data_IF_891942328005
#
_entry.id   IF_891942328005
#
_cell.length_a   1.000
_cell.length_b   1.000
_cell.length_c   1.000
_cell.angle_alpha   90.00
_cell.angle_beta   90.00
_cell.angle_gamma   90.00
#
_symmetry.space_group_name_H-M   'P 1'
#
loop_
_entity.id
_entity.type
_entity.pdbx_description
1 polymer ?
#
# COMPACT_ATOMS: atom_id res chain seq x y z
N UNK A 1 5.33 8.37 7.41
CA UNK A 1 6.52 9.08 6.56
C UNK A 1 6.65 8.30 5.36
N UNK A 2 6.61 9.23 4.54
CA UNK A 2 7.20 8.40 2.91
C UNK A 2 8.56 7.49 2.86
N UNK A 3 8.66 6.75 2.31
CA UNK A 3 9.41 5.79 2.35
C UNK A 3 10.04 6.56 0.94
N UNK A 4 11.33 7.07 0.24
CA UNK A 4 11.43 7.74 -0.70
C UNK A 4 12.78 6.74 -1.82
N UNK A 5 13.07 5.85 -0.57
CA UNK A 5 14.67 5.07 -2.10
C UNK A 5 14.10 4.11 -2.46
N UNK A 6 14.29 4.28 -3.50
CA UNK A 6 13.86 2.93 -4.22
C UNK A 6 15.57 2.43 -4.49
N UNK A 7 15.53 0.98 -4.20
CA UNK A 7 16.59 -0.33 -4.24
C UNK A 7 16.18 -1.25 -5.57
N UNK A 8 16.43 -1.59 -6.59
CA UNK A 8 15.93 -2.61 -7.17
C UNK A 8 14.91 -2.44 -7.21
N UNK A 9 13.85 -1.37 -7.11
CA UNK A 9 12.11 -1.31 -7.77
C UNK A 9 11.78 -1.67 -6.26
N UNK A 10 12.22 -1.82 -4.88
CA UNK A 10 12.00 -2.07 -3.74
C UNK A 10 12.15 -1.03 -2.82
N UNK A 11 11.65 -0.81 -2.08
CA UNK A 11 11.70 0.56 -1.00
C UNK A 11 13.12 -0.25 0.25
N UNK A 12 13.30 0.76 0.70
CA UNK A 12 14.72 0.60 1.10
C UNK A 12 14.02 0.39 2.43
N UNK A 13 14.65 -0.62 3.68
CA UNK A 13 14.35 -0.25 4.90
C UNK A 13 15.23 0.34 5.91
N UNK A 14 14.87 1.03 6.57
CA UNK A 14 15.40 1.98 7.97
C UNK A 14 14.35 2.03 8.74
N UNK A 15 15.09 2.79 9.67
CA UNK A 15 14.52 2.68 10.97
C UNK A 15 12.80 3.50 11.31
N UNK A 16 12.90 4.38 10.32
CA UNK A 16 11.46 5.28 9.96
C UNK A 16 10.59 4.46 8.97
N UNK A 17 11.15 3.46 8.24
CA UNK A 17 10.22 2.99 7.29
C UNK A 17 9.04 2.74 7.85
N UNK A 18 8.80 2.00 8.58
CA UNK A 18 7.51 1.19 9.60
C UNK A 18 7.46 0.13 8.77
N UNK A 19 8.51 -0.62 8.56
CA UNK A 19 8.24 -2.01 8.19
C UNK A 19 8.16 -2.93 9.61
N UNK A 20 7.71 -3.66 9.03
CA UNK A 20 7.22 -4.95 10.22
C UNK A 20 7.49 -6.29 9.20
N UNK A 21 7.82 -7.68 10.44
CA UNK A 21 8.53 -9.01 9.94
C UNK A 21 7.60 -9.87 10.72
N UNK A 22 6.84 -10.59 10.44
CA UNK A 22 5.84 -12.15 10.89
C UNK A 22 6.68 -13.09 10.55
N UNK A 23 6.59 -13.51 11.44
CA UNK A 23 7.12 -15.18 11.23
C UNK A 23 5.85 -16.25 10.40
N UNK A 24 6.48 -16.65 9.27
CA UNK A 24 5.95 -17.36 8.47
C UNK A 24 5.68 -18.80 8.98
N UNK A 25 6.98 -19.15 9.41
CA UNK A 25 7.08 -20.16 10.41
C UNK A 25 6.55 -20.16 12.07
N UNK A 26 5.53 -21.10 12.68
CA UNK A 26 5.56 -21.17 13.81
C UNK A 26 6.97 -21.32 14.96
N UNK A 27 7.01 -20.31 15.80
CA UNK A 27 7.70 -19.61 17.09
C UNK A 27 8.22 -20.99 17.94
N UNK A 28 8.45 -21.95 17.46
CA UNK A 28 8.57 -23.12 18.56
C UNK A 28 9.63 -23.03 20.08
N UNK A 29 8.55 -22.31 20.82
CA UNK A 29 9.29 -22.08 21.91
C UNK A 29 8.65 -22.99 23.64
N UNK A 30 9.43 -23.16 24.36
CA UNK A 30 9.42 -23.52 25.53
C UNK A 30 8.50 -22.96 26.06
N UNK A 31 7.36 -23.54 26.84
CA UNK A 31 6.45 -22.45 28.27
C UNK A 31 6.69 -23.32 29.11
N UNK A 32 6.74 -22.36 30.34
CA UNK A 32 6.29 -22.18 31.62
C UNK A 32 5.81 -23.67 32.43
N UNK A 33 6.09 -24.14 33.41
CA UNK A 33 5.16 -25.61 33.86
C UNK A 33 6.32 -26.33 33.45
N UNK A 34 6.11 -27.17 32.56
CA UNK A 34 6.94 -28.54 32.33
C UNK A 34 7.65 -28.32 31.23
N UNK A 35 7.91 -27.20 30.24
CA UNK A 35 8.70 -26.71 29.15
C UNK A 35 8.43 -27.24 27.36
N UNK A 36 6.86 -27.56 27.93
CA UNK A 36 6.81 -27.82 26.48
C UNK A 36 6.56 -26.82 25.25
N UNK A 37 7.27 -27.42 24.43
CA UNK A 37 7.09 -26.73 23.39
C UNK A 37 5.94 -26.49 22.54
N UNK A 38 5.33 -25.19 22.33
CA UNK A 38 4.31 -24.45 22.44
C UNK A 38 4.79 -23.54 20.65
N UNK A 39 3.61 -23.88 19.71
CA UNK A 39 3.94 -22.81 18.59
C UNK A 39 3.13 -21.58 19.15
N UNK A 40 4.17 -20.23 18.43
CA UNK A 40 4.04 -18.83 18.90
C UNK A 40 3.95 -17.93 17.56
N UNK A 41 3.16 -16.63 17.33
CA UNK A 41 3.55 -15.68 16.63
C UNK A 41 5.14 -15.00 17.06
N UNK A 42 5.43 -14.82 16.32
CA UNK A 42 6.25 -13.84 16.42
C UNK A 42 6.97 -12.50 15.30
N UNK A 43 6.81 -11.51 15.99
CA UNK A 43 7.00 -9.89 15.09
C UNK A 43 8.30 -9.08 15.46
N UNK A 44 8.74 -8.54 14.12
CA UNK A 44 9.97 -7.26 14.40
C UNK A 44 9.94 -6.31 13.82
N UNK A 45 9.99 -5.11 14.06
CA UNK A 45 9.77 -4.06 13.73
C UNK A 45 11.23 -3.01 13.37
N UNK A 46 11.04 -2.31 11.78
CA UNK A 46 12.33 -1.84 11.22
C UNK A 46 12.70 -0.16 12.50
N UNK A 47 11.48 -0.13 13.42
CA UNK A 47 11.86 0.72 14.43
C UNK A 47 12.60 0.36 15.47
N UNK A 48 12.97 -0.84 15.52
CA UNK A 48 14.37 -1.61 16.43
C UNK A 48 15.39 -1.84 15.99
N UNK A 49 15.38 -1.31 14.36
CA UNK A 49 16.86 -1.41 13.75
C UNK A 49 18.12 -0.55 14.73
N UNK A 50 18.78 -1.99 14.94
CA UNK A 50 20.21 -1.87 15.30
C UNK A 50 21.38 -2.36 14.54
N UNK A 51 22.64 -2.17 14.52
CA UNK A 51 23.86 -2.57 13.62
C UNK A 51 23.50 -1.82 12.26
N UNK A 52 22.34 -1.29 12.01
CA UNK A 52 22.69 -0.67 10.86
C UNK A 52 24.11 0.74 10.54
N UNK A 53 23.63 1.35 9.47
CA UNK A 53 24.36 2.51 8.96
C UNK A 53 24.74 3.56 10.27
N UNK A 54 26.16 3.87 10.21
CA UNK A 54 26.58 5.50 10.88
C UNK A 54 26.80 6.30 10.19
N UNK A 55 26.96 6.86 9.20
CA UNK A 55 26.93 7.55 8.27
C UNK A 55 26.42 8.33 7.01
N UNK A 56 25.60 6.90 6.93
CA UNK A 56 24.40 6.74 5.90
C UNK A 56 22.80 7.26 6.42
N UNK A 57 22.53 7.88 5.96
CA UNK A 57 20.96 8.10 6.60
C UNK A 57 20.09 8.61 5.71
N UNK A 58 18.55 7.82 5.18
CA UNK A 58 17.19 8.24 4.95
C UNK A 58 16.48 8.76 5.44
N UNK A 59 15.73 9.01 4.34
CA UNK A 59 13.97 9.93 4.86
C UNK A 59 14.32 10.45 6.31
N UNK A 60 14.83 11.60 6.46
CA UNK A 60 14.61 12.14 7.73
C UNK A 60 15.32 11.81 8.86
N UNK A 61 16.96 11.47 7.90
CA UNK A 61 18.03 11.22 9.30
C UNK A 61 18.18 9.98 9.89
N UNK A 62 16.77 9.05 9.30
CA UNK A 62 16.84 7.26 9.57
C UNK A 62 18.08 6.34 9.41
N UNK A 63 18.88 5.93 10.46
CA UNK A 63 19.68 4.40 10.25
C UNK A 63 19.32 3.78 8.63
N UNK A 64 19.68 3.41 8.17
CA UNK A 64 19.37 2.46 6.51
C UNK A 64 19.91 1.51 6.96
N UNK A 65 19.06 0.27 6.99
CA UNK A 65 19.71 -1.44 7.31
C UNK A 65 20.24 -1.71 5.82
N UNK A 66 21.69 -2.56 5.99
CA UNK A 66 22.75 -3.24 5.28
C UNK A 66 22.49 -4.57 6.45
N UNK A 67 23.47 -5.41 5.41
CA UNK A 67 23.56 -6.37 5.73
C UNK A 67 24.12 -6.93 6.76
N UNK A 68 23.58 -7.42 8.29
CA UNK A 68 24.03 -7.67 9.30
C UNK A 68 23.83 -6.57 10.22
N UNK A 69 22.77 -6.16 9.77
CA UNK A 69 22.28 -5.23 10.86
C UNK A 69 20.85 -5.95 11.51
N UNK A 70 20.56 -5.77 12.26
CA UNK A 70 19.46 -6.37 13.13
C UNK A 70 18.26 -5.48 13.78
N UNK A 71 16.79 -6.17 13.89
CA UNK A 71 15.53 -5.78 14.94
C UNK A 71 16.15 -6.22 15.99
N UNK A 72 16.48 -5.33 17.05
CA UNK A 72 17.14 -5.55 18.27
C UNK A 72 16.17 -6.61 19.21
N UNK A 73 15.04 -6.71 19.10
CA UNK A 73 14.07 -7.75 19.24
C UNK A 73 12.57 -8.22 18.70
N UNK A 74 12.56 -9.10 19.07
CA UNK A 74 11.14 -9.85 18.50
C UNK A 74 10.37 -10.11 19.32
N UNK A 75 8.48 -10.08 19.44
CA UNK A 75 7.63 -9.68 20.38
C UNK A 75 6.67 -10.84 19.62
N UNK A 76 5.76 -11.38 20.71
CA UNK A 76 4.60 -12.07 20.90
C UNK A 76 4.27 -13.22 20.99
N UNK A 77 6.07 -13.61 21.39
CA UNK A 77 6.26 -15.05 21.67
C UNK A 77 6.67 -15.36 23.14
N UNK A 78 6.35 -14.23 23.90
CA UNK A 78 6.46 -13.89 25.67
C UNK A 78 6.12 -15.05 26.74
N UNK A 79 4.72 -15.85 26.36
CA UNK A 79 4.19 -16.97 26.74
C UNK A 79 5.74 -18.16 27.16
N UNK A 80 6.67 -17.91 25.61
CA UNK A 80 7.35 -19.38 25.54
C UNK A 80 8.91 -18.46 26.06
N UNK A 81 8.57 -18.17 27.28
CA UNK A 81 9.75 -17.25 28.49
C UNK A 81 10.96 -18.45 28.63
N UNK A 82 10.80 -19.61 28.64
CA UNK A 82 11.76 -20.49 29.01
C UNK A 82 12.84 -20.43 27.42
N UNK A 83 12.34 -19.95 26.22
CA UNK A 83 13.24 -19.79 24.97
C UNK A 83 12.71 -20.85 23.99
N UNK A 84 13.50 -20.43 22.77
CA UNK A 84 13.09 -21.10 21.59
C UNK A 84 13.57 -22.68 21.60
N UNK A 85 13.22 -23.48 21.05
CA UNK A 85 13.31 -24.95 20.90
C UNK A 85 14.98 -24.76 20.32
N UNK A 86 14.80 -23.87 19.19
CA UNK A 86 16.75 -24.38 18.36
C UNK A 86 17.31 -23.34 18.95
N UNK A 87 16.57 -21.99 18.99
CA UNK A 87 17.44 -20.65 19.95
C UNK A 87 17.70 -20.59 21.22
N UNK A 88 17.32 -21.14 22.15
CA UNK A 88 17.24 -21.01 23.79
C UNK A 88 17.34 -19.46 23.88
N UNK A 89 17.00 -18.52 23.10
CA UNK A 89 16.53 -17.27 23.26
C UNK A 89 14.89 -16.95 23.85
N UNK A 90 14.48 -15.72 24.34
CA UNK A 90 13.08 -15.30 23.96
C UNK A 90 13.95 -14.07 23.87
N UNK A 91 12.48 -12.88 23.09
CA UNK A 91 12.59 -11.63 22.81
C UNK A 91 13.59 -11.17 21.82
N UNK A 92 13.93 -12.65 21.76
CA UNK A 92 15.72 -12.07 20.30
C UNK A 92 15.94 -11.55 19.07
N UNK A 93 16.78 -10.60 18.72
CA UNK A 93 16.61 -9.75 17.27
C UNK A 93 16.78 -10.41 16.21
N UNK A 94 16.63 -10.16 15.31
CA UNK A 94 16.54 -11.15 14.13
C UNK A 94 18.01 -10.85 13.24
N UNK A 95 18.01 -11.38 12.02
CA UNK A 95 18.89 -11.46 11.12
C UNK A 95 18.28 -11.87 9.27
N UNK A 96 19.34 -11.02 8.60
CA UNK A 96 18.78 -10.84 7.22
C UNK A 96 19.52 -12.06 6.28
N UNK A 97 18.49 -13.02 5.50
CA UNK A 97 18.38 -13.67 4.64
C UNK A 97 18.89 -12.90 3.62
N UNK A 98 17.99 -12.29 3.01
CA UNK A 98 17.76 -11.42 1.72
C UNK A 98 18.21 -10.01 1.76
N UNK A 99 18.84 -9.77 0.48
CA UNK A 99 19.13 -8.59 0.40
C UNK A 99 19.39 -8.58 -1.04
N UNK A 100 19.38 -6.26 -1.34
CA UNK A 100 20.28 -6.19 -2.00
C UNK A 100 21.20 -7.05 -2.69
N UNK A 101 21.85 -7.51 -4.23
CA UNK A 101 23.20 -8.29 -5.14
C UNK A 101 23.93 -6.88 -5.39
N UNK A 102 23.41 -5.57 -5.76
CA UNK A 102 24.38 -4.59 -6.42
C UNK A 102 24.23 -2.83 -5.19
N UNK A 103 23.47 -2.91 -4.68
CA UNK A 103 23.59 -1.58 -3.85
C UNK A 103 23.95 -2.14 -2.74
N UNK A 104 24.81 -1.25 -2.15
CA UNK A 104 25.46 -1.09 -1.14
C UNK A 104 25.55 0.01 0.05
N UNK A 105 25.50 -0.22 1.20
CA UNK A 105 25.52 1.23 2.18
C UNK A 105 26.62 0.63 3.14
N UNK A 106 27.71 1.61 2.79
CA UNK A 106 28.66 1.40 3.51
C UNK A 106 29.42 -0.06 3.63
N UNK A 107 29.52 -0.14 2.25
CA UNK A 107 30.06 -1.69 1.79
C UNK A 107 29.09 -2.74 1.86
N UNK A 108 28.03 -2.64 2.86
CA UNK A 108 27.11 -3.99 2.62
C UNK A 108 26.13 -4.21 2.17
N UNK A 109 25.62 -5.00 1.62
CA UNK A 109 24.24 -4.65 1.16
C UNK A 109 22.93 -4.27 1.44
N UNK A 110 22.37 -3.33 0.62
CA UNK A 110 20.84 -2.92 1.26
C UNK A 110 19.99 -3.65 1.66
N UNK A 111 19.24 -3.44 2.42
CA UNK A 111 18.14 -4.58 3.43
C UNK A 111 16.72 -3.51 3.04
N UNK A 112 15.43 -4.78 2.16
CA UNK A 112 14.60 -4.04 1.41
C UNK A 112 13.01 -4.67 2.01
N UNK A 113 12.11 -4.05 1.30
CA UNK A 113 10.48 -4.40 1.25
C UNK A 113 11.10 -5.77 0.43
N UNK A 114 10.06 -6.88 1.19
CA UNK A 114 10.33 -8.33 1.12
C UNK A 114 11.63 -9.03 1.14
N UNK A 115 12.32 -8.73 1.77
CA UNK A 115 13.78 -9.09 2.22
C UNK A 115 13.69 -10.02 3.35
N UNK A 116 14.06 -11.32 3.81
CA UNK A 116 13.96 -12.41 4.14
C UNK A 116 14.19 -12.21 5.48
N UNK A 117 13.78 -12.68 6.74
CA UNK A 117 14.58 -12.39 8.20
C UNK A 117 14.52 -13.69 8.98
N UNK A 118 15.64 -14.04 9.95
CA UNK A 118 15.34 -15.01 10.82
C UNK A 118 14.81 -13.60 11.88
N UNK A 119 14.21 -14.94 12.51
CA UNK A 119 13.62 -13.88 13.90
C UNK A 119 13.84 -14.76 15.60
N UNK A 120 14.03 -14.27 16.53
CA UNK A 120 14.15 -14.89 17.78
C UNK A 120 15.43 -15.32 17.69
N UNK A 121 16.46 -14.70 17.50
CA UNK A 121 17.88 -15.45 17.28
C UNK A 121 18.08 -16.73 16.53
N UNK A 122 17.06 -17.32 15.11
CA UNK A 122 17.21 -17.90 14.34
C UNK A 122 16.53 -18.96 14.81
N UNK A 123 15.48 -18.84 15.76
CA UNK A 123 14.33 -19.65 15.94
C UNK A 123 13.36 -20.00 15.04
N UNK A 124 12.86 -19.02 14.60
CA UNK A 124 11.91 -19.15 13.24
C UNK A 124 12.48 -17.92 12.17
N UNK A 125 11.43 -18.12 11.24
CA UNK A 125 11.79 -17.04 10.10
C UNK A 125 10.68 -16.32 9.40
N UNK A 126 10.95 -15.39 8.76
CA UNK A 126 10.11 -14.89 8.00
C UNK A 126 10.65 -14.96 6.87
N UNK A 127 9.80 -15.71 5.53
CA UNK A 127 9.84 -16.08 4.40
C UNK A 127 8.98 -15.02 3.68
N UNK A 128 8.03 -14.72 3.81
CA UNK A 128 7.35 -13.55 3.15
C UNK A 128 7.62 -12.68 2.99
N UNK A 129 8.48 -11.97 3.80
CA UNK A 129 9.44 -11.18 3.58
C UNK A 129 9.17 -9.61 4.81
N UNK A 130 10.04 -8.63 4.89
CA UNK A 130 9.71 -7.46 5.65
C UNK A 130 8.50 -6.92 4.61
N UNK A 131 7.48 -6.28 5.35
CA UNK A 131 6.30 -5.66 4.69
C UNK A 131 6.61 -4.51 5.29
N UNK A 132 6.80 -3.32 4.18
CA UNK A 132 6.87 -2.05 4.41
C UNK A 132 5.89 -1.59 3.12
N UNK A 133 5.76 0.26 3.07
CA UNK A 133 5.03 0.63 2.24
C UNK A 133 5.95 0.85 0.62
N UNK A 134 5.18 0.33 -0.36
CA UNK A 134 5.69 -0.04 -1.39
C UNK A 134 6.43 1.67 -1.72
N UNK A 135 7.06 1.56 -2.86
CA UNK A 135 7.73 2.90 -3.68
C UNK A 135 6.44 4.14 -3.79
N UNK A 136 6.26 5.04 -3.50
CA UNK A 136 5.57 6.13 -3.75
C UNK A 136 5.71 6.20 -5.22
N UNK A 137 4.16 6.25 -5.49
CA UNK A 137 3.72 6.73 -7.61
C UNK A 137 4.16 7.98 -7.38
N UNK A 138 4.15 8.67 -8.79
CA UNK A 138 3.74 9.81 -9.27
C UNK A 138 2.46 10.35 -8.20
N UNK A 139 1.91 9.56 -8.21
CA UNK A 139 0.07 10.24 -7.29
C UNK A 139 0.09 9.81 -6.46
N UNK A 140 0.54 9.33 -5.30
CA UNK A 140 0.60 8.81 -4.21
C UNK A 140 0.04 9.79 -3.29
N UNK A 141 -0.10 10.96 -2.79
CA UNK A 141 -0.67 12.03 -2.29
C UNK A 141 -1.81 11.92 -2.67
N UNK A 142 -2.14 11.59 -3.93
CA UNK A 142 -3.63 11.35 -4.69
C UNK A 142 -3.99 10.30 -3.96
N UNK A 143 -3.65 8.88 -3.47
CA UNK A 143 -3.79 8.20 -3.12
C UNK A 143 -3.96 7.91 -1.92
N UNK A 144 -3.30 8.35 -1.11
CA UNK A 144 -2.92 8.55 0.32
C UNK A 144 -4.61 9.63 0.76
N UNK A 145 -4.80 10.51 0.25
CA UNK A 145 -6.00 11.79 0.34
C UNK A 145 -7.21 10.82 -0.09
N UNK A 146 -7.43 9.90 -1.12
CA UNK A 146 -8.80 9.19 -1.33
C UNK A 146 -8.83 8.09 -0.48
N UNK A 147 -7.75 7.19 0.22
CA UNK A 147 -8.09 6.36 1.42
C UNK A 147 -8.30 6.92 2.32
N UNK A 148 -7.85 8.37 2.82
CA UNK A 148 -8.79 8.82 3.83
C UNK A 148 -9.60 9.14 3.54
N UNK A 149 -10.23 9.63 2.48
CA UNK A 149 -11.70 9.83 2.48
C UNK A 149 -12.54 8.81 2.51
N UNK A 150 -12.08 7.45 1.82
CA UNK A 150 -13.11 6.21 2.00
C UNK A 150 -12.52 5.76 3.16
N UNK A 151 -11.99 5.93 4.73
CA UNK A 151 -11.45 5.60 5.66
C UNK A 151 -12.50 6.56 6.25
N UNK A 152 -12.88 7.89 6.53
CA UNK A 152 -13.48 9.15 6.95
C UNK A 152 -15.30 8.17 6.96
N UNK A 153 -15.89 8.03 5.52
CA UNK A 153 -17.00 7.83 4.95
C UNK A 153 -17.40 6.27 5.39
N UNK A 154 -16.35 5.26 5.73
CA UNK A 154 -16.23 3.98 6.45
C UNK A 154 -17.00 3.99 7.75
N UNK A 155 -15.74 5.50 8.94
CA UNK A 155 -16.37 6.01 9.95
C UNK A 155 -17.75 6.52 10.79
N UNK A 156 -17.74 7.34 9.35
CA UNK A 156 -18.68 8.15 9.65
C UNK A 156 -20.31 6.81 9.69
N UNK A 157 -20.43 6.37 8.80
CA UNK A 157 -21.72 5.47 9.24
C UNK A 157 -21.42 3.89 10.26
N UNK A 158 -20.43 3.97 10.94
CA UNK A 158 -19.73 2.83 11.76
C UNK A 158 -20.46 1.58 11.03
N UNK A 159 -19.85 1.35 9.80
CA UNK A 159 -20.09 0.46 8.44
C UNK A 159 -21.36 0.04 8.23
N UNK A 160 -22.90 0.80 8.76
CA UNK A 160 -24.05 0.63 8.72
C UNK A 160 -24.15 1.74 7.83
N UNK A 161 -24.45 1.58 6.09
CA UNK A 161 -25.00 2.62 5.41
C UNK A 161 -26.23 2.68 5.54
N UNK A 162 -26.98 3.94 5.68
CA UNK A 162 -27.86 4.92 5.31
C UNK A 162 -28.88 3.93 4.25
N UNK A 163 -30.26 3.36 4.33
CA UNK A 163 -30.94 3.02 3.09
C UNK A 163 -30.45 4.11 1.86
N UNK A 164 -30.50 3.37 0.45
CA UNK A 164 -29.97 4.16 -0.78
C UNK A 164 -29.03 5.10 -0.84
N UNK A 165 -28.04 4.86 0.46
CA UNK A 165 -26.53 5.63 0.27
C UNK A 165 -25.53 4.64 -0.07
N UNK A 166 -24.67 4.93 -1.17
CA UNK A 166 -23.54 4.08 -1.33
C UNK A 166 -21.98 4.91 -0.57
N UNK A 167 -21.09 3.85 -0.49
CA UNK A 167 -19.84 4.57 0.14
C UNK A 167 -19.20 5.25 -0.80
N UNK A 168 -19.25 4.87 -1.96
CA UNK A 168 -18.61 5.81 -3.25
C UNK A 168 -19.39 7.19 -3.71
N UNK A 169 -20.89 7.13 -3.30
CA UNK A 169 -21.65 8.40 -3.14
C UNK A 169 -20.70 9.60 -1.93
N UNK A 170 -20.66 8.73 -0.45
CA UNK A 170 -19.91 9.56 0.22
C UNK A 170 -18.65 10.05 -0.14
N UNK A 171 -17.72 9.26 -0.57
CA UNK A 171 -16.21 9.29 -0.85
C UNK A 171 -16.48 10.31 -2.29
N UNK A 172 -17.33 10.43 -3.01
CA UNK A 172 -17.86 11.42 -4.16
C UNK A 172 -18.20 12.66 -4.21
N UNK A 173 -18.85 12.82 -2.89
CA UNK A 173 -18.98 14.33 -2.15
C UNK A 173 -18.06 15.03 -1.46
N UNK A 174 -17.06 14.06 -0.95
CA UNK A 174 -15.94 14.67 -0.10
C UNK A 174 -14.93 15.45 -1.35
N UNK A 175 -15.02 14.20 -2.40
CA UNK A 175 -14.21 15.31 -3.48
C UNK A 175 -14.83 16.10 -4.29
N UNK A 176 -16.21 16.03 -4.14
CA UNK A 176 -16.77 17.49 -4.68
C UNK A 176 -16.70 18.70 -3.51
N UNK A 177 -16.62 18.45 -2.19
CA UNK A 177 -16.13 19.90 -1.34
C UNK A 177 -14.81 20.09 -1.99
N UNK A 178 -14.02 19.13 -2.12
CA UNK A 178 -12.13 19.46 -2.59
C UNK A 178 -11.70 19.94 -4.03
N UNK A 179 -12.19 19.25 -4.58
CA UNK A 179 -11.86 19.43 -5.95
C UNK A 179 -12.63 19.97 -7.19
N UNK A 180 -14.17 20.01 -6.70
CA UNK A 180 -15.22 20.77 -7.78
C UNK A 180 -15.29 22.21 -6.86
N UNK A 181 -16.37 23.07 -7.77
CA UNK A 181 -16.87 24.09 -7.75
C UNK A 181 -18.48 24.01 -7.20
N UNK A 182 -18.96 24.56 -6.43
CA UNK A 182 -20.40 24.42 -6.27
C UNK A 182 -21.15 24.27 -7.88
N UNK A 183 -20.57 24.39 -8.43
CA UNK A 183 -21.53 24.55 -10.08
C UNK A 183 -21.53 22.79 -10.75
N UNK A 184 -20.48 21.79 -10.11
CA UNK A 184 -20.15 20.70 -10.63
C UNK A 184 -18.41 20.97 -11.76
N UNK A 185 -17.99 21.92 -11.39
CA UNK A 185 -16.65 21.92 -12.78
C UNK A 185 -15.25 21.99 -11.61
N UNK A 186 -14.61 20.93 -12.09
CA UNK A 186 -13.55 20.48 -11.36
C UNK A 186 -12.72 21.89 -11.35
N UNK A 187 -12.11 22.43 -10.19
CA UNK A 187 -11.14 23.48 -9.65
C UNK A 187 -10.20 23.76 -10.97
N UNK A 188 -9.38 24.74 -11.03
CA UNK A 188 -8.03 25.30 -11.35
C UNK A 188 -6.61 23.82 -11.08
N UNK A 189 -6.54 23.52 -9.94
CA UNK A 189 -5.68 22.81 -9.10
C UNK A 189 -6.26 21.38 -8.82
N UNK A 190 -7.44 21.10 -8.91
CA UNK A 190 -8.18 19.92 -9.17
C UNK A 190 -7.10 18.71 -9.53
N UNK A 191 -6.27 17.67 -8.87
CA UNK A 191 -5.74 16.35 -9.19
C UNK A 191 -6.26 15.71 -9.47
N UNK A 192 -7.69 15.50 -9.39
CA UNK A 192 -8.46 14.53 -9.80
C UNK A 192 -10.06 14.43 -9.85
N UNK A 193 -10.29 13.72 -11.16
CA UNK A 193 -11.82 14.30 -11.50
C UNK A 193 -12.40 12.82 -11.26
N UNK A 194 -13.85 13.16 -10.92
CA UNK A 194 -14.43 12.20 -10.36
C UNK A 194 -15.43 11.30 -11.61
N UNK A 195 -15.84 10.54 -11.54
CA UNK A 195 -16.81 10.41 -12.85
C UNK A 195 -16.98 10.39 -14.01
N UNK A 196 -15.83 9.71 -14.35
CA UNK A 196 -15.07 9.93 -15.57
C UNK A 196 -16.24 8.39 -16.92
N UNK A 197 -16.91 9.56 -18.28
CA UNK A 197 -17.67 8.32 -18.53
C UNK A 197 -17.12 8.11 -20.00
N UNK A 198 -17.19 6.64 -20.38
CA UNK A 198 -16.56 5.80 -21.29
C UNK A 198 -17.96 5.82 -22.29
N UNK A 199 -17.53 5.02 -23.68
CA UNK A 199 -18.94 5.20 -24.59
C UNK A 199 -18.46 3.88 -24.84
N UNK A 200 -19.19 2.88 -24.60
CA UNK A 200 -18.97 1.33 -25.33
C UNK A 200 -19.28 1.19 -26.80
N UNK A 201 -20.71 2.11 -27.04
CA UNK A 201 -20.75 1.94 -28.45
C UNK A 201 -19.55 2.69 -29.65
N UNK A 202 -18.34 3.73 -29.29
CA UNK A 202 -17.96 4.34 -29.84
C UNK A 202 -16.43 3.44 -29.70
N UNK A 203 -16.17 2.41 -28.81
CA UNK A 203 -15.12 1.40 -29.04
C UNK A 203 -14.43 1.75 -27.56
N UNK A 204 -15.18 2.72 -26.51
CA UNK A 204 -14.13 3.11 -25.27
C UNK A 204 -13.67 4.39 -25.43
N UNK A 205 -14.42 5.12 -26.59
CA UNK A 205 -14.16 6.50 -26.30
C UNK A 205 -14.46 7.12 -25.26
N UNK A 206 -13.08 8.14 -24.34
CA UNK A 206 -14.10 8.87 -23.24
C UNK A 206 -15.11 9.82 -23.63
N UNK A 207 -16.02 10.06 -23.00
CA UNK A 207 -17.03 11.40 -23.06
C UNK A 207 -16.48 12.62 -22.77
N UNK A 208 -16.37 13.50 -23.98
CA UNK A 208 -15.70 14.53 -23.73
C UNK A 208 -16.94 16.06 -23.06
N UNK A 209 -16.59 16.74 -22.47
CA UNK A 209 -17.16 18.10 -22.16
C UNK A 209 -17.47 18.85 -24.02
N UNK A 210 -18.93 19.33 -23.40
CA UNK A 210 -19.24 20.29 -24.70
C UNK A 210 -18.14 21.64 -25.28
N UNK A 211 -17.58 22.09 -24.06
CA UNK A 211 -16.89 23.13 -24.33
C UNK A 211 -15.00 22.78 -24.69
N UNK A 212 -14.88 21.19 -24.06
CA UNK A 212 -13.76 20.80 -25.07
C UNK A 212 -13.74 19.38 -25.32
N UNK A 213 -13.66 18.75 -26.22
CA UNK A 213 -13.75 17.32 -25.94
C UNK A 213 -12.78 16.36 -25.57
N UNK A 214 -11.87 17.56 -25.46
CA UNK A 214 -10.51 16.09 -24.66
C UNK A 214 -10.59 16.14 -23.00
N UNK A 215 -11.50 17.17 -22.57
CA UNK A 215 -11.58 16.99 -21.08
C UNK A 215 -13.27 16.10 -20.69
N UNK A 216 -12.91 14.89 -19.52
CA UNK A 216 -13.74 14.34 -19.52
C UNK A 216 -15.07 15.54 -19.07
N UNK A 217 -16.57 14.86 -19.33
CA UNK A 217 -17.66 15.11 -19.09
C UNK A 217 -17.99 14.96 -17.51
N UNK A 218 -19.05 15.78 -16.68
CA UNK A 218 -19.31 15.96 -15.28
C UNK A 218 -20.57 14.90 -15.85
N UNK A 219 -21.29 15.45 -17.27
CA UNK A 219 -22.81 15.19 -17.25
C UNK A 219 -23.14 13.56 -17.74
N UNK A 220 -24.46 13.31 -17.81
CA UNK A 220 -25.11 12.20 -17.99
C UNK A 220 -24.76 11.03 -18.10
N UNK A 221 -25.29 10.17 -17.31
CA UNK A 221 -25.25 8.33 -17.89
C UNK A 221 -25.61 8.21 -18.66
N UNK A 222 -25.25 7.84 -19.88
CA UNK A 222 -25.29 6.97 -21.40
C UNK A 222 -25.83 5.80 -21.44
N UNK A 223 -27.13 5.20 -21.68
CA UNK A 223 -27.37 3.48 -21.56
C UNK A 223 -26.57 2.71 -21.92
N UNK A 224 -25.30 3.06 -23.07
CA UNK A 224 -24.49 2.25 -23.50
C UNK A 224 -22.81 2.94 -22.78
N UNK A 225 -22.52 2.86 -21.51
CA UNK A 225 -21.52 3.69 -21.57
C UNK A 225 -21.01 3.34 -19.92
N UNK A 226 -19.85 2.95 -19.44
CA UNK A 226 -19.05 2.83 -18.32
C UNK A 226 -18.69 4.34 -17.60
N UNK A 227 -18.85 4.33 -16.24
CA UNK A 227 -18.21 5.59 -15.64
C UNK A 227 -16.98 4.87 -14.45
N UNK A 228 -16.39 5.29 -14.29
CA UNK A 228 -15.47 5.13 -13.69
C UNK A 228 -15.44 6.52 -12.58
N UNK A 229 -15.30 6.04 -11.13
CA UNK A 229 -15.16 6.26 -10.05
C UNK A 229 -14.31 8.05 -9.98
N UNK A 230 -13.19 7.96 -10.46
CA UNK A 230 -11.76 8.62 -10.34
C UNK A 230 -10.71 8.67 -10.89
N UNK A 231 -10.27 9.58 -11.83
CA UNK A 231 -9.33 9.53 -12.43
C UNK A 231 -8.35 10.71 -11.96
N UNK A 232 -7.10 10.85 -11.99
CA UNK A 232 -5.51 11.51 -11.80
C UNK A 232 -6.08 12.58 -13.23
N UNK A 233 -6.20 13.68 -13.44
CA UNK A 233 -5.69 14.57 -14.22
C UNK A 233 -4.93 15.70 -14.71
N UNK A 234 -3.69 15.48 -15.17
CA UNK A 234 -2.82 15.96 -15.22
C UNK A 234 -2.58 16.72 -16.44
N UNK A 235 -2.78 18.42 -16.56
CA UNK A 235 -2.49 19.12 -18.24
C UNK A 235 -3.73 18.73 -18.77
N UNK A 236 -4.85 18.21 -18.37
CA UNK A 236 -6.38 17.95 -18.83
C UNK A 236 -6.11 16.75 -19.70
N UNK A 237 -4.94 15.46 -19.23
CA UNK A 237 -4.93 14.38 -19.54
C UNK A 237 -5.57 13.48 -18.49
N UNK A 238 -6.59 12.14 -18.51
CA UNK A 238 -6.42 11.23 -17.78
C UNK A 238 -5.82 10.47 -17.65
N UNK A 239 -4.50 10.28 -16.76
CA UNK A 239 -3.50 9.23 -16.54
C UNK A 239 -3.67 7.92 -16.21
N UNK A 240 -4.36 7.95 -15.06
CA UNK A 240 -4.77 6.81 -14.50
C UNK A 240 -6.75 6.49 -14.61
N UNK A 241 -7.21 4.99 -14.17
CA UNK A 241 -8.46 5.20 -13.98
C UNK A 241 -8.86 4.11 -12.66
N UNK A 242 -9.39 4.64 -11.72
CA UNK A 242 -9.79 4.11 -10.50
C UNK A 242 -11.22 3.86 -10.08
N UNK A 243 -11.48 2.66 -9.97
CA UNK A 243 -12.79 2.27 -9.39
C UNK A 243 -12.77 1.75 -7.84
N UNK A 244 -13.65 2.45 -7.02
CA UNK A 244 -13.86 2.06 -5.54
C UNK A 244 -14.91 1.09 -5.21
N UNK A 245 -14.14 -0.37 -4.79
CA UNK A 245 -15.15 -1.13 -3.97
C UNK A 245 -14.95 -1.03 -2.89
N UNK A 246 -16.11 -1.14 -2.32
CA UNK A 246 -16.28 -1.76 -0.37
C UNK A 246 -17.02 -2.55 -0.10
N UNK A 247 -16.51 -3.34 0.88
CA UNK A 247 -17.28 -4.18 1.64
C UNK A 247 -17.59 -5.42 0.78
N UNK A 248 -18.84 -6.15 0.09
CA UNK A 248 -19.06 -7.03 -0.71
C UNK A 248 -19.46 -6.41 -2.23
N UNK A 249 -19.17 -5.12 -2.32
CA UNK A 249 -19.25 -5.00 -3.42
C UNK A 249 -17.52 -4.92 -4.25
N UNK A 250 -18.43 -6.08 -5.03
CA UNK A 250 -17.07 -6.51 -5.63
C UNK A 250 -16.99 -6.14 -7.25
N UNK A 251 -15.39 -5.89 -7.64
CA UNK A 251 -15.74 -5.82 -9.71
C UNK A 251 -16.31 -6.89 -10.15
N UNK A 252 -17.25 -7.07 -10.62
CA UNK A 252 -17.88 -8.36 -11.81
C UNK A 252 -17.23 -8.43 -13.01
N UNK A 253 -17.26 -9.45 -13.00
CA UNK A 253 -15.93 -9.86 -14.48
C UNK A 253 -16.53 -8.89 -15.89
N UNK A 254 -17.16 -8.90 -15.85
CA UNK A 254 -17.84 -7.87 -17.15
C UNK A 254 -17.52 -6.26 -17.15
N UNK A 255 -17.43 -5.68 -15.30
CA UNK A 255 -16.93 -4.71 -15.29
C UNK A 255 -15.68 -4.38 -15.81
N UNK A 256 -14.46 -5.58 -14.98
CA UNK A 256 -13.24 -6.05 -15.08
C UNK A 256 -12.67 -6.23 -16.83
N UNK A 257 -13.58 -6.90 -17.80
CA UNK A 257 -13.52 -6.72 -19.15
C UNK A 257 -13.60 -5.16 -19.76
N UNK A 258 -14.81 -4.41 -19.67
CA UNK A 258 -14.60 -3.16 -19.63
C UNK A 258 -13.28 -2.40 -19.36
N UNK A 259 -13.22 -2.11 -18.33
CA UNK A 259 -11.83 -1.60 -17.66
C UNK A 259 -10.77 -1.71 -18.27
N UNK A 260 -10.31 -2.93 -18.34
CA UNK A 260 -9.44 -3.34 -19.20
C UNK A 260 -8.82 -2.92 -20.64
N UNK A 261 -10.50 -3.23 -21.29
CA UNK A 261 -10.63 -2.48 -22.77
C UNK A 261 -10.58 -1.10 -22.88
N UNK A 262 -11.13 -0.50 -21.74
CA UNK A 262 -10.80 1.17 -21.90
C UNK A 262 -9.63 1.25 -21.37
N UNK A 263 -8.62 0.66 -20.37
CA UNK A 263 -7.34 1.15 -20.05
C UNK A 263 -6.33 0.98 -21.37
N UNK A 264 -6.63 -0.06 -22.15
CA UNK A 264 -5.83 -0.58 -23.15
C UNK A 264 -6.30 0.37 -24.75
N UNK A 265 -7.53 0.99 -24.37
CA UNK A 265 -7.43 2.02 -25.66
C UNK A 265 -6.61 3.73 -25.52
N UNK A 266 -6.85 3.86 -23.82
CA UNK A 266 -6.50 5.02 -23.71
C UNK A 266 -4.65 5.18 -23.65
N UNK A 267 -3.94 3.92 -22.93
CA UNK A 267 -3.04 3.89 -22.65
C UNK A 267 -1.75 3.31 -22.78
N UNK A 268 -2.23 1.91 -24.36
CA UNK A 268 -1.74 1.37 -24.93
C UNK A 268 -0.89 -0.09 -24.29
N UNK A 269 -1.57 0.00 -22.56
CA UNK A 269 -1.52 -1.31 -22.14
C UNK A 269 -2.43 -1.70 -20.44
N UNK A 270 -2.73 -2.41 -19.94
CA UNK A 270 -3.47 -3.06 -19.36
C UNK A 270 -2.21 -3.19 -17.93
N UNK A 271 -1.75 -1.99 -16.90
CA UNK A 271 -1.22 -2.17 -16.08
C UNK A 271 -2.05 -2.96 -14.63
#
# INVERSE_FOLDING_TARGET
>A
MAITINVNGLTLCHRGSGGVSDNTLPDVCKTPGNGVPVPYQNEAHSRDLVKGTTSVFADGGNMVANFGSQFSKSIFDEAGSMGGVVSGTHLAETDWITHSFDVKFEGKAACRLTDKLFMNHRNTVNMAGLKQRDLPEDEQDLLDELCQMACDCLKEWKGKLPSGKTYQDCVRKKIDDKYYDGNGHPKPDAKAWREIPYDRGKGWDMIGSKGNPDIPTSNYIRPNSRRLDIAPVQNGKVNKLFDFKFGPDILTPEAEQDYREIAKKSYGRSR
#
